data_IF_392194807852
#
_entry.id   IF_392194807852
#
_cell.length_a   1.000
_cell.length_b   1.000
_cell.length_c   1.000
_cell.angle_alpha   90.00
_cell.angle_beta   90.00
_cell.angle_gamma   90.00
#
_symmetry.space_group_name_H-M   'P 1'
#
loop_
_entity.id
_entity.type
_entity.pdbx_description
1 polymer ?
#
# COMPACT_ATOMS: atom_id res chain seq x y z
N UNK A 1 17.23 -0.48 10.26
CA UNK A 1 17.85 0.15 8.95
C UNK A 1 18.41 -1.39 8.21
N UNK A 2 17.67 -2.44 7.91
CA UNK A 2 17.52 -3.23 7.03
C UNK A 2 16.58 -3.20 6.64
N UNK A 3 15.49 -2.71 6.44
CA UNK A 3 14.41 -1.75 5.73
C UNK A 3 14.14 -1.42 4.57
N UNK A 4 15.32 -0.34 4.98
CA UNK A 4 15.71 1.01 4.06
C UNK A 4 16.59 0.30 2.97
N UNK A 5 17.54 -0.34 3.47
CA UNK A 5 17.89 -1.41 2.17
C UNK A 5 17.54 -2.08 1.36
N UNK A 6 16.31 -2.94 2.66
CA UNK A 6 15.13 -3.39 1.44
C UNK A 6 14.50 -2.68 0.30
N UNK A 7 14.48 -1.66 1.20
CA UNK A 7 13.12 -0.79 -0.02
C UNK A 7 14.48 0.16 -1.06
N UNK A 8 15.80 -0.05 -1.14
CA UNK A 8 16.61 0.73 -1.91
C UNK A 8 16.99 -0.27 -2.99
N UNK A 9 17.10 -1.46 -2.57
CA UNK A 9 17.50 -2.88 -4.03
C UNK A 9 16.19 -3.06 -4.40
N UNK A 10 14.73 -3.14 -3.36
CA UNK A 10 13.68 -3.25 -4.56
C UNK A 10 13.01 -2.10 -5.35
N UNK A 11 13.24 -0.71 -5.23
CA UNK A 11 13.26 0.10 -5.68
C UNK A 11 14.14 0.28 -7.15
N UNK A 12 15.42 -0.09 -6.98
CA UNK A 12 16.99 -0.28 -7.92
C UNK A 12 16.04 -1.11 -8.60
N UNK A 13 15.14 -2.50 -8.48
CA UNK A 13 15.01 -3.68 -9.22
C UNK A 13 13.58 -2.90 -9.89
N UNK A 14 12.57 -2.72 -9.37
CA UNK A 14 11.46 -1.71 -10.01
C UNK A 14 12.18 -0.72 -11.20
N UNK A 15 13.26 -0.27 -10.97
CA UNK A 15 13.72 0.83 -12.18
C UNK A 15 14.97 0.21 -12.92
N UNK A 16 15.49 -0.76 -13.40
CA UNK A 16 15.39 -1.90 -13.66
C UNK A 16 14.56 -2.75 -15.00
N UNK A 17 13.14 -2.82 -14.57
CA UNK A 17 12.05 -3.18 -15.71
C UNK A 17 11.88 -2.47 -16.07
N UNK A 18 11.60 -0.91 -15.31
CA UNK A 18 11.45 0.15 -16.06
C UNK A 18 12.33 0.47 -17.32
N UNK A 19 14.03 0.52 -17.11
CA UNK A 19 14.47 1.02 -18.10
C UNK A 19 14.70 -0.10 -19.44
N UNK A 20 14.52 -1.12 -19.08
CA UNK A 20 14.74 -2.29 -20.10
C UNK A 20 13.39 -2.46 -20.49
N UNK A 21 12.44 -1.45 -20.32
CA UNK A 21 11.00 -2.01 -21.01
C UNK A 21 10.97 -3.41 -20.28
N UNK A 22 10.78 -3.77 -19.61
CA UNK A 22 10.09 -5.65 -19.19
C UNK A 22 9.10 -5.27 -18.49
N UNK A 23 8.07 -6.56 -18.28
CA UNK A 23 7.08 -6.04 -17.68
C UNK A 23 7.05 -7.64 -16.52
N UNK A 24 7.65 -7.60 -15.59
CA UNK A 24 8.10 -9.22 -14.33
C UNK A 24 6.58 -9.76 -14.66
N UNK A 25 6.59 -11.07 -14.27
CA UNK A 25 5.15 -11.92 -13.30
C UNK A 25 4.75 -11.29 -12.36
N UNK A 26 3.48 -10.96 -12.19
CA UNK A 26 2.19 -10.53 -11.65
C UNK A 26 3.10 -10.85 -10.29
N UNK A 27 3.45 -11.56 -9.62
CA UNK A 27 3.94 -12.25 -8.05
C UNK A 27 5.65 -11.47 -8.04
N UNK A 28 6.14 -11.52 -8.78
CA UNK A 28 7.20 -11.01 -9.03
C UNK A 28 7.38 -8.91 -8.76
N UNK A 29 6.28 -8.79 -9.76
CA UNK A 29 5.81 -7.45 -9.33
C UNK A 29 5.08 -7.16 -7.92
N UNK A 30 4.09 -7.80 -7.81
CA UNK A 30 3.54 -7.74 -6.54
C UNK A 30 4.25 -7.51 -4.97
N UNK A 31 5.38 -8.89 -5.20
CA UNK A 31 6.22 -8.83 -4.37
C UNK A 31 7.35 -7.47 -3.92
N UNK A 32 7.76 -7.21 -4.98
CA UNK A 32 8.51 -6.34 -4.94
C UNK A 32 8.40 -4.65 -4.69
N UNK A 33 6.86 -4.86 -5.41
CA UNK A 33 5.62 -3.20 -4.45
C UNK A 33 5.15 -3.84 -3.67
N UNK A 34 5.16 -4.42 -2.94
CA UNK A 34 4.48 -4.51 -1.69
C UNK A 34 6.10 -3.67 -0.84
N UNK A 35 7.04 -3.90 -1.28
CA UNK A 35 8.44 -2.77 -0.60
C UNK A 35 8.13 -1.65 -0.59
N UNK A 36 8.24 -1.71 -1.97
CA UNK A 36 8.42 -0.17 -2.47
C UNK A 36 6.87 0.70 -2.20
N UNK A 37 6.22 0.22 -2.33
CA UNK A 37 4.55 0.72 -1.39
C UNK A 37 4.77 1.69 -0.04
N UNK A 38 6.09 1.35 0.47
CA UNK A 38 6.80 2.08 1.52
C UNK A 38 5.60 2.01 3.27
N UNK A 39 4.59 1.62 2.87
CA UNK A 39 3.87 1.41 4.11
C UNK A 39 4.03 0.41 5.41
N UNK A 40 5.13 0.04 4.94
CA UNK A 40 5.39 -0.50 6.01
C UNK A 40 6.74 0.16 6.59
N UNK A 41 7.40 0.96 6.22
CA UNK A 41 8.46 2.19 6.52
C UNK A 41 8.00 3.41 7.01
N UNK A 42 6.35 3.65 6.82
CA UNK A 42 5.44 4.48 7.18
C UNK A 42 4.94 4.16 8.97
N UNK A 43 4.58 3.02 8.60
CA UNK A 43 4.22 2.27 10.19
C UNK A 43 5.62 1.92 11.52
N UNK A 44 6.48 1.95 10.52
CA UNK A 44 7.93 1.86 11.72
C UNK A 44 8.33 3.19 11.98
N UNK A 45 8.09 3.94 10.62
CA UNK A 45 8.26 5.89 11.15
C UNK A 45 7.28 6.01 12.17
N UNK A 46 5.63 5.73 12.44
CA UNK A 46 4.78 6.06 13.30
C UNK A 46 4.77 5.43 14.32
N UNK A 47 5.93 4.20 14.58
CA UNK A 47 5.90 3.91 15.91
C UNK A 47 6.75 4.34 16.55
N UNK A 48 7.91 4.91 16.23
CA UNK A 48 9.26 5.51 16.72
C UNK A 48 8.78 6.74 18.05
N UNK A 49 7.93 7.52 17.59
CA UNK A 49 6.32 8.13 18.68
C UNK A 49 5.93 7.64 19.71
N UNK A 50 5.94 6.68 19.98
CA UNK A 50 4.62 5.48 20.51
C UNK A 50 5.20 5.01 21.82
N UNK A 51 4.50 5.48 23.14
CA UNK A 51 5.33 4.91 23.69
C UNK A 51 4.63 3.28 23.93
N UNK A 52 3.76 2.56 23.29
CA UNK A 52 3.81 1.87 23.28
C UNK A 52 4.36 0.60 22.33
N UNK A 53 5.42 1.07 21.49
CA UNK A 53 6.05 0.69 20.61
C UNK A 53 7.01 -0.11 21.34
N UNK A 54 6.85 -1.24 22.11
CA UNK A 54 7.92 -1.83 22.56
C UNK A 54 8.55 -2.47 21.58
N UNK A 55 9.98 -3.26 22.61
CA UNK A 55 10.93 -4.02 21.88
C UNK A 55 9.65 -5.19 20.62
N UNK A 56 8.74 -6.11 21.43
CA UNK A 56 8.17 -7.14 20.93
C UNK A 56 7.21 -6.43 20.01
N UNK A 57 6.71 -5.32 20.04
CA UNK A 57 5.96 -4.95 18.37
C UNK A 57 6.88 -4.75 17.48
N UNK A 58 8.10 -4.31 17.12
CA UNK A 58 9.49 -4.31 16.92
C UNK A 58 9.73 -5.72 16.73
N UNK A 59 9.78 -6.65 17.44
CA UNK A 59 10.09 -8.10 17.01
C UNK A 59 8.80 -8.56 15.80
N UNK A 60 7.69 -8.50 16.55
CA UNK A 60 6.45 -9.20 15.51
C UNK A 60 6.22 -8.03 14.32
N UNK A 61 6.82 -6.89 14.32
CA UNK A 61 6.86 -6.40 12.53
C UNK A 61 8.12 -7.18 12.34
N UNK A 62 8.52 -7.16 12.24
CA UNK A 62 9.84 -8.05 11.92
C UNK A 62 9.55 -9.08 11.05
N UNK A 63 8.53 -10.35 11.59
CA UNK A 63 8.00 -11.51 11.37
C UNK A 63 7.22 -11.27 9.73
N UNK A 64 7.33 -10.00 9.43
CA UNK A 64 6.19 -10.03 8.82
C UNK A 64 4.59 -10.30 8.83
N UNK A 65 3.66 -9.99 9.74
CA UNK A 65 2.83 -10.76 9.94
C UNK A 65 1.65 -10.70 9.20
N UNK A 66 0.31 -11.56 9.15
CA UNK A 66 -0.71 -11.28 7.94
C UNK A 66 -1.14 -10.05 8.13
N UNK A 67 -1.20 -9.19 8.98
CA UNK A 67 -1.38 -7.69 9.04
C UNK A 67 -0.74 -7.38 8.07
N UNK A 68 0.73 -6.77 8.15
CA UNK A 68 1.55 -6.07 7.17
C UNK A 68 1.33 -6.69 5.59
N UNK A 69 1.48 -8.10 5.70
CA UNK A 69 1.04 -8.27 4.41
C UNK A 69 -0.29 -7.67 3.55
N UNK A 70 -1.40 -8.11 4.50
CA UNK A 70 -2.78 -7.18 3.67
C UNK A 70 -2.01 -5.39 3.79
N UNK A 71 -1.82 -4.83 4.62
CA UNK A 71 -1.74 -3.39 4.37
C UNK A 71 -1.15 -3.30 3.12
N UNK A 72 0.04 -3.32 2.82
CA UNK A 72 1.22 -3.18 1.93
C UNK A 72 0.79 -4.12 0.41
N UNK A 73 -0.07 -5.01 0.53
CA UNK A 73 -0.44 -5.17 -0.67
C UNK A 73 -1.77 -4.42 -0.67
N UNK A 74 -2.71 -4.39 -0.26
CA UNK A 74 -3.78 -3.26 -0.32
C UNK A 74 -3.25 -1.94 -1.12
N UNK A 75 -2.35 -1.31 -0.13
CA UNK A 75 -1.49 0.04 -0.45
C UNK A 75 -1.06 -0.20 -2.18
N UNK A 76 -0.51 -1.83 -2.49
CA UNK A 76 0.25 -1.70 -3.86
C UNK A 76 -1.07 -1.45 -4.65
N UNK A 77 -1.96 -2.18 -4.71
CA UNK A 77 -3.11 -2.36 -5.64
C UNK A 77 -3.87 -1.26 -5.97
N UNK A 78 -4.10 -0.72 -4.59
CA UNK A 78 -5.36 0.43 -4.24
C UNK A 78 -4.52 1.48 -5.24
N UNK A 79 -2.85 1.94 -5.19
CA UNK A 79 -2.24 2.96 -5.96
C UNK A 79 -2.12 2.49 -7.94
N UNK A 80 -2.12 1.23 -7.65
CA UNK A 80 -1.63 0.62 -9.33
C UNK A 80 -3.46 0.70 -10.01
N UNK A 81 -4.11 0.30 -9.48
CA UNK A 81 -5.25 1.04 -10.38
C UNK A 81 -5.71 2.67 -10.41
N UNK A 82 -5.62 3.29 -9.18
CA UNK A 82 -5.99 4.17 -8.92
C UNK A 82 -4.66 5.35 -9.81
N UNK A 83 -3.54 5.08 -10.28
CA UNK A 83 -2.42 5.55 -10.80
C UNK A 83 -2.02 4.90 -12.33
N UNK A 84 -3.27 3.64 -12.80
CA UNK A 84 -2.63 3.10 -13.92
C UNK A 84 -2.65 3.90 -15.47
N UNK A 85 -3.94 4.86 -15.02
CA UNK A 85 -3.86 5.54 -16.65
C UNK A 85 -2.52 6.62 -16.80
N UNK A 86 -2.36 7.45 -15.77
CA UNK A 86 -1.46 8.10 -15.72
C UNK A 86 -0.20 6.79 -15.90
N UNK A 87 0.13 5.92 -15.21
CA UNK A 87 1.43 5.22 -15.22
C UNK A 87 1.26 5.05 -16.84
N UNK A 88 0.27 4.36 -17.79
CA UNK A 88 0.58 3.93 -18.77
C UNK A 88 0.70 4.47 -20.11
N UNK A 89 0.43 5.97 -19.64
CA UNK A 89 0.50 7.58 -20.03
C UNK A 89 2.53 7.81 -20.39
N UNK A 90 2.74 7.38 -18.97
CA UNK A 90 4.10 7.61 -19.16
C UNK A 90 4.75 6.59 -19.83
N UNK A 91 4.31 5.36 -20.05
CA UNK A 91 5.17 3.88 -20.32
C UNK A 91 5.37 3.58 -19.06
N UNK A 92 4.97 3.69 -18.29
CA UNK A 92 5.33 2.85 -16.86
C UNK A 92 4.38 1.23 -16.83
N UNK A 93 4.43 0.30 -16.59
CA UNK A 93 3.85 -0.83 -16.41
C UNK A 93 3.45 -0.79 -14.93
N UNK A 94 2.30 -1.06 -14.97
CA UNK A 94 1.89 -1.44 -13.56
C UNK A 94 1.51 -2.72 -13.06
N UNK A 95 1.17 -3.19 -11.45
CA UNK A 95 0.38 -4.88 -11.64
C UNK A 95 -0.67 -5.47 -12.70
N UNK A 96 -1.16 -3.88 -12.78
CA UNK A 96 -2.17 -4.27 -14.43
C UNK A 96 -2.02 -4.59 -15.34
N UNK A 97 -0.85 -4.31 -16.28
CA UNK A 97 -0.32 -4.80 -17.46
C UNK A 97 0.74 -6.16 -17.04
N UNK A 98 0.72 -6.63 -15.91
CA UNK A 98 1.95 -7.76 -15.16
C UNK A 98 0.83 -8.97 -15.15
N UNK A 99 -0.41 -8.70 -14.74
CA UNK A 99 -1.76 -9.13 -14.54
C UNK A 99 -2.44 -9.51 -15.75
N UNK A 100 -2.50 -8.79 -16.43
CA UNK A 100 -3.30 -8.70 -18.30
C UNK A 100 -1.94 -9.85 -19.00
N UNK A 101 -0.89 -9.90 -18.82
CA UNK A 101 0.16 -10.82 -19.23
C UNK A 101 0.25 -12.18 -18.78
N UNK A 102 0.03 -12.33 -17.45
CA UNK A 102 0.18 -13.56 -16.76
C UNK A 102 -1.03 -14.49 -17.23
N UNK A 103 -2.15 -13.80 -17.24
CA UNK A 103 -3.72 -14.28 -16.81
C UNK A 103 -4.78 -14.52 -18.04
N UNK A 104 -3.78 -13.46 -19.10
CA UNK A 104 -4.72 -13.72 -20.58
C UNK A 104 -5.84 -12.25 -20.41
N UNK A 105 -6.24 -12.13 -19.84
CA UNK A 105 -7.14 -11.28 -19.12
C UNK A 105 -7.37 -9.37 -19.98
N UNK A 106 -8.35 -9.07 -20.19
CA UNK A 106 -8.50 -7.67 -20.18
C UNK A 106 -8.33 -6.60 -18.75
N UNK A 107 -7.94 -5.41 -19.49
CA UNK A 107 -7.97 -4.22 -18.19
C UNK A 107 -8.88 -4.10 -17.11
N UNK A 108 -10.07 -4.26 -17.76
CA UNK A 108 -10.98 -4.12 -17.00
C UNK A 108 -11.36 -5.16 -15.78
N UNK A 109 -10.93 -6.69 -16.80
CA UNK A 109 -11.16 -7.89 -15.98
C UNK A 109 -10.13 -8.07 -14.66
N UNK A 110 -8.66 -6.99 -14.67
CA UNK A 110 -7.62 -7.33 -14.22
C UNK A 110 -7.98 -5.60 -12.88
N UNK A 111 -8.51 -5.05 -13.44
CA UNK A 111 -8.94 -3.70 -12.29
C UNK A 111 -10.01 -4.58 -11.43
N UNK A 112 -10.96 -5.16 -12.00
CA UNK A 112 -12.22 -6.03 -10.98
C UNK A 112 -11.59 -6.69 -10.18
N UNK A 113 -10.29 -7.55 -10.50
CA UNK A 113 -9.51 -8.50 -10.07
C UNK A 113 -8.71 -7.81 -8.64
N UNK A 114 -8.17 -6.80 -8.88
CA UNK A 114 -7.65 -5.89 -7.97
C UNK A 114 -8.37 -5.61 -6.54
N UNK A 115 -9.47 -5.13 -7.11
CA UNK A 115 -10.85 -4.57 -6.54
C UNK A 115 -11.22 -5.36 -5.21
N UNK A 116 -11.61 -6.67 -6.27
CA UNK A 116 -12.00 -8.23 -5.04
C UNK A 116 -10.32 -8.36 -3.87
N UNK A 117 -9.61 -8.14 -4.27
CA UNK A 117 -8.20 -8.81 -3.96
C UNK A 117 -8.20 -7.71 -2.20
N UNK A 118 -8.19 -6.59 -3.09
CA UNK A 118 -8.50 -5.17 -2.13
C UNK A 118 -9.32 -5.72 -0.70
N UNK A 119 -10.29 -6.08 -1.37
CA UNK A 119 -11.36 -6.19 -0.28
C UNK A 119 -11.21 -7.55 0.73
N UNK A 120 -10.29 -8.63 -0.05
CA UNK A 120 -9.84 -9.83 0.72
C UNK A 120 -8.91 -9.33 1.72
N UNK A 121 -7.73 -8.30 1.31
CA UNK A 121 -6.74 -7.84 2.18
C UNK A 121 -7.41 -6.92 3.64
N UNK A 122 -8.53 -6.38 3.18
CA UNK A 122 -9.58 -5.41 4.17
C UNK A 122 -10.31 -6.78 5.10
N UNK A 123 -10.64 -7.66 4.51
CA UNK A 123 -10.98 -8.54 5.77
C UNK A 123 -10.31 -9.42 6.45
N UNK A 124 -8.76 -9.55 5.90
CA UNK A 124 -7.63 -9.88 6.72
C UNK A 124 -7.47 -8.82 7.95
N UNK A 125 -7.26 -7.65 7.36
CA UNK A 125 -6.56 -6.88 8.15
C UNK A 125 -8.12 -6.75 9.55
N UNK A 126 -9.25 -6.70 9.43
CA UNK A 126 -10.51 -6.52 10.50
C UNK A 126 -10.52 -7.78 11.23
N UNK A 127 -10.24 -9.05 10.95
CA UNK A 127 -10.00 -10.29 11.02
C UNK A 127 -8.50 -10.22 12.37
N UNK A 128 -7.26 -9.84 12.08
CA UNK A 128 -6.06 -9.82 13.08
C UNK A 128 -6.59 -8.30 13.78
N UNK A 129 -7.44 -7.69 14.07
CA UNK A 129 -7.65 -6.27 14.95
C UNK A 129 -8.52 -7.31 15.83
N UNK A 130 -9.48 -7.98 15.57
CA UNK A 130 -10.49 -8.89 16.26
C UNK A 130 -9.60 -10.02 16.88
N UNK A 131 -8.90 -10.59 16.17
CA UNK A 131 -7.71 -11.50 17.78
C UNK A 131 -7.49 -11.12 18.67
N UNK A 132 -7.67 -12.17 19.99
CA UNK A 132 -6.60 -11.87 20.80
C UNK A 132 -4.97 -12.10 20.46
N UNK A 133 -4.18 -10.89 21.08
CA UNK A 133 -3.16 -10.36 20.63
C UNK A 133 -2.41 -9.45 21.84
N UNK A 134 -0.74 -10.00 21.83
CA UNK A 134 -0.16 -8.63 22.31
C UNK A 134 0.02 -8.11 22.29
N UNK A 135 -0.22 -7.55 20.63
CA UNK A 135 0.13 -6.12 20.12
C UNK A 135 -0.60 -5.21 20.91
N UNK A 136 -0.48 -3.99 21.12
CA UNK A 136 -1.64 -3.26 21.59
C UNK A 136 -2.17 -2.40 20.76
N UNK A 137 -3.35 -2.84 20.67
CA UNK A 137 -4.52 -1.81 20.30
C UNK A 137 -4.02 -0.54 19.16
N UNK A 138 -3.41 0.25 19.86
CA UNK A 138 -3.15 1.62 19.43
C UNK A 138 -1.69 1.23 18.25
N UNK A 139 -1.16 0.24 18.29
CA UNK A 139 -0.33 0.07 16.83
C UNK A 139 -0.95 -0.27 15.89
N UNK A 140 -1.88 -1.48 16.31
CA UNK A 140 -2.86 -1.73 15.07
C UNK A 140 -3.44 -0.77 14.46
N UNK A 141 -3.93 0.27 15.58
CA UNK A 141 -4.77 1.14 14.29
C UNK A 141 -4.45 2.28 13.48
N UNK A 142 -3.00 2.24 13.82
CA UNK A 142 -2.07 3.22 13.37
C UNK A 142 -2.11 2.20 11.77
N UNK A 143 -1.89 1.23 11.65
CA UNK A 143 -1.90 0.07 10.31
C UNK A 143 -3.41 0.11 9.84
N UNK A 144 -4.14 0.18 10.81
CA UNK A 144 -5.53 0.37 9.64
C UNK A 144 -5.78 1.61 9.32
N UNK A 145 -5.45 2.22 10.00
CA UNK A 145 -5.72 4.11 9.65
C UNK A 145 -4.59 4.63 8.40
N UNK A 146 -3.60 3.76 7.87
CA UNK A 146 -2.57 3.81 7.31
C UNK A 146 -3.22 2.90 5.83
N UNK A 147 -3.97 2.21 6.12
CA UNK A 147 -4.98 1.59 4.91
C UNK A 147 -6.32 2.44 4.25
N UNK A 148 -6.93 2.61 5.60
CA UNK A 148 -8.05 3.88 5.33
C UNK A 148 -7.58 5.30 4.90
N UNK A 149 -6.33 5.19 4.85
CA UNK A 149 -5.75 6.57 3.88
C UNK A 149 -5.40 6.32 2.18
N UNK A 150 -5.38 4.82 2.20
CA UNK A 150 -5.34 4.33 0.62
C UNK A 150 -6.56 4.63 -0.07
N UNK A 151 -7.87 3.90 0.51
CA UNK A 151 -9.61 4.07 0.54
C UNK A 151 -9.53 5.54 0.25
N UNK A 152 -8.97 6.99 0.92
CA UNK A 152 -9.07 8.33 0.66
C UNK A 152 -8.79 8.84 -0.85
N UNK A 153 -7.29 8.45 -0.66
CA UNK A 153 -6.20 9.01 -1.45
C UNK A 153 -6.37 8.33 -3.08
N UNK A 154 -7.05 6.90 -3.39
CA UNK A 154 -7.42 6.04 -4.04
C UNK A 154 -8.47 5.64 -4.60
N UNK A 155 -9.65 6.48 -4.20
CA UNK A 155 -11.38 6.28 -4.30
C UNK A 155 -11.12 6.91 -5.50
N UNK A 156 -12.29 6.35 -6.11
CA UNK A 156 -12.77 5.98 -7.78
C UNK A 156 -11.52 5.95 -8.65
N UNK A 157 -10.60 5.20 -8.74
CA UNK A 157 -9.50 4.49 -9.36
C UNK A 157 -9.00 6.08 -10.17
N UNK A 158 -8.56 6.35 -8.81
CA UNK A 158 -7.85 7.71 -8.98
C UNK A 158 -6.93 8.13 -8.19
N UNK A 159 -5.70 8.89 -8.59
CA UNK A 159 -4.98 9.06 -7.53
C UNK A 159 -4.84 10.16 -6.60
N UNK A 160 -4.81 10.49 -5.59
CA UNK A 160 -5.36 11.85 -4.76
C UNK A 160 -3.94 12.72 -4.71
N UNK A 161 -2.93 11.97 -4.93
CA UNK A 161 -1.25 12.33 -4.97
C UNK A 161 -0.66 13.04 -6.31
N UNK A 162 -1.23 12.51 -7.45
CA UNK A 162 -1.23 13.20 -9.07
C UNK A 162 -2.07 14.10 -9.18
N UNK A 163 -3.49 13.61 -8.27
CA UNK A 163 -4.79 14.88 -8.69
C UNK A 163 -5.02 15.50 -7.40
N UNK A 164 -4.37 16.43 -7.04
CA UNK A 164 -4.54 17.40 -5.64
C UNK A 164 -6.32 17.60 -4.88
N UNK A 165 -6.95 18.02 -6.50
CA UNK A 165 -8.24 18.44 -6.01
C UNK A 165 -9.18 17.20 -5.58
N UNK A 166 -9.17 16.01 -5.76
CA UNK A 166 -9.49 14.83 -4.98
C UNK A 166 -9.62 14.56 -3.78
N UNK A 167 -8.10 15.36 -3.44
CA UNK A 167 -8.41 15.07 -1.52
C UNK A 167 -8.19 16.23 -1.03
N UNK A 168 -8.65 17.74 -1.71
CA UNK A 168 -8.24 19.04 -1.42
C UNK A 168 -9.39 18.92 -0.10
N UNK A 169 -10.29 18.76 0.23
CA UNK A 169 -11.32 19.28 0.87
C UNK A 169 -10.79 18.06 2.29
N UNK A 170 -9.73 17.30 2.03
CA UNK A 170 -9.35 16.21 3.14
C UNK A 170 -8.33 17.36 3.76
N UNK A 171 -6.97 17.73 2.82
CA UNK A 171 -6.19 18.74 3.52
C UNK A 171 -6.64 19.68 4.04
N UNK A 172 -7.65 20.57 3.56
CA UNK A 172 -8.32 21.83 3.64
C UNK A 172 -9.19 21.39 5.61
N UNK A 173 -9.62 20.62 5.56
CA UNK A 173 -10.00 19.77 6.80
C UNK A 173 -8.97 19.46 7.80
N UNK A 174 -8.14 19.19 7.97
CA UNK A 174 -6.94 18.96 8.30
C UNK A 174 -5.97 19.82 8.50
N UNK A 175 -5.47 21.25 7.99
CA UNK A 175 -4.70 21.83 8.00
C UNK A 175 -5.37 23.58 8.22
N UNK A 176 -6.57 23.55 7.77
CA UNK A 176 -7.17 25.01 7.18
C UNK A 176 -8.19 25.19 8.58
N UNK A 177 -9.41 24.29 9.17
CA UNK A 177 -10.43 23.92 9.32
C UNK A 177 -10.64 24.17 10.73
N UNK A 178 -10.70 24.98 11.95
CA UNK A 178 -10.53 24.71 13.18
C UNK A 178 -11.78 23.89 13.60
N UNK A 179 -10.35 22.48 14.79
CA UNK A 179 -10.77 21.60 15.27
C UNK A 179 -11.72 22.33 16.44
N UNK A 180 -12.56 21.85 16.55
CA UNK A 180 -13.50 21.52 18.04
C UNK A 180 -12.98 20.64 18.88
N UNK A 181 -12.33 21.58 20.05
CA UNK A 181 -11.46 21.03 21.22
C UNK A 181 -13.09 20.25 22.06
#
# INVERSE_FOLDING_TARGET
MEEWKQYARTSFTQSKWFLANELPSFSDYLSNGMVTSTYYLLSAAAFLGMDSASEDVINWMSTNPKFFVALTTHARLTNDVGSHKFEKERGSGTAIECYMKDYNVSEEEAMEKFEEMCEDTWKVMNEECLRSTTIPREILKVILNLARTCEIVYKHRGDGFTDQRRIEAHINAMLMDSMSI
#
